data_IF_128164216597
#
_entry.id   IF_128164216597
#
_cell.length_a   1.000
_cell.length_b   1.000
_cell.length_c   1.000
_cell.angle_alpha   90.00
_cell.angle_beta   90.00
_cell.angle_gamma   90.00
#
_symmetry.space_group_name_H-M   'P 1'
#
loop_
_entity.id
_entity.type
_entity.pdbx_description
1 polymer ?
#
# COMPACT_ATOMS: atom_id res chain seq x y z
N UNK A 1 43.58 4.30 -4.89
CA UNK A 1 42.09 4.75 -3.55
C UNK A 1 41.75 3.34 -3.48
N UNK A 2 41.74 2.95 -2.20
CA UNK A 2 41.30 1.61 -1.80
C UNK A 2 39.48 1.98 -1.32
N UNK A 3 38.81 1.19 -2.67
CA UNK A 3 37.23 1.58 -1.87
C UNK A 3 36.81 0.75 -1.22
N UNK A 4 36.62 1.41 0.29
CA UNK A 4 36.28 0.61 1.20
C UNK A 4 34.93 -0.25 1.10
N UNK A 5 35.01 -1.38 1.84
CA UNK A 5 33.48 -2.09 1.46
C UNK A 5 32.61 -1.06 1.49
N UNK A 6 31.71 -0.91 0.71
CA UNK A 6 30.39 -1.05 0.89
C UNK A 6 29.59 -1.95 1.40
N UNK A 7 29.71 -2.21 2.76
CA UNK A 7 28.51 -2.50 3.31
C UNK A 7 27.52 -2.57 2.74
N UNK A 8 26.48 -3.34 1.94
CA UNK A 8 24.96 -3.24 1.59
C UNK A 8 25.02 -3.30 3.05
N UNK A 9 23.86 -1.49 2.83
CA UNK A 9 23.03 -1.57 4.31
C UNK A 9 22.61 -2.79 4.84
N UNK A 10 22.32 -3.68 5.57
CA UNK A 10 21.54 -4.83 6.04
C UNK A 10 20.05 -4.01 5.88
N UNK A 11 19.51 -4.88 5.21
CA UNK A 11 17.66 -4.41 4.66
C UNK A 11 17.64 -4.56 6.34
N UNK A 12 16.74 -3.57 6.75
CA UNK A 12 16.09 -3.86 7.72
C UNK A 12 14.69 -5.08 7.04
N UNK A 13 14.94 -5.97 8.00
CA UNK A 13 13.87 -6.40 7.34
C UNK A 13 12.60 -5.73 7.79
N UNK A 14 11.70 -6.66 6.48
CA UNK A 14 10.32 -6.05 6.03
C UNK A 14 9.53 -5.35 7.10
N UNK A 15 9.45 -3.52 6.84
CA UNK A 15 8.78 -2.89 7.72
C UNK A 15 7.39 -2.15 6.92
N UNK A 16 6.43 -2.58 8.35
CA UNK A 16 5.82 -1.64 7.88
C UNK A 16 5.52 0.07 7.87
N UNK A 17 4.77 0.69 6.65
CA UNK A 17 5.01 2.26 7.01
C UNK A 17 4.48 3.08 8.35
N UNK A 18 4.54 3.98 8.21
CA UNK A 18 3.67 4.43 9.96
C UNK A 18 2.55 5.15 9.34
N UNK A 19 1.89 5.41 10.23
CA UNK A 19 0.54 6.01 9.61
C UNK A 19 1.25 7.73 9.16
N UNK A 20 0.85 8.08 8.18
CA UNK A 20 1.24 9.41 7.39
C UNK A 20 2.80 9.43 6.77
N UNK A 21 3.24 8.05 6.99
CA UNK A 21 4.61 8.26 6.58
C UNK A 21 4.47 8.04 5.14
N UNK A 22 5.52 8.88 4.22
CA UNK A 22 5.55 9.18 2.85
C UNK A 22 6.51 8.19 1.97
N UNK A 23 5.60 7.40 1.88
CA UNK A 23 6.35 6.43 1.23
C UNK A 23 6.32 6.61 -0.53
N UNK A 24 7.48 6.48 -0.84
CA UNK A 24 7.74 6.26 -2.92
C UNK A 24 8.19 4.75 -3.35
N UNK A 25 7.11 5.00 -4.05
CA UNK A 25 7.44 3.28 -4.96
C UNK A 25 8.85 3.65 -5.92
N UNK A 26 9.95 3.33 -6.02
CA UNK A 26 10.97 3.50 -6.66
C UNK A 26 11.48 1.91 -7.98
N UNK A 27 11.40 2.37 -8.83
CA UNK A 27 11.60 1.09 -9.56
C UNK A 27 12.98 0.71 -9.77
N UNK A 28 12.83 -0.66 -10.45
CA UNK A 28 14.27 -0.83 -10.13
C UNK A 28 15.25 -0.30 -10.89
N UNK A 29 15.21 0.80 -11.53
CA UNK A 29 16.17 1.25 -11.68
C UNK A 29 16.67 2.51 -10.66
N UNK A 30 16.23 2.69 -9.90
CA UNK A 30 16.25 3.66 -8.47
C UNK A 30 15.44 5.11 -8.95
N UNK A 31 14.48 5.13 -10.07
CA UNK A 31 14.02 6.58 -10.17
C UNK A 31 12.37 6.52 -9.23
N UNK A 32 11.87 7.25 -8.51
CA UNK A 32 10.01 7.20 -8.34
C UNK A 32 9.81 6.99 -9.48
N UNK A 33 8.85 5.92 -9.50
CA UNK A 33 8.12 5.32 -10.10
C UNK A 33 6.51 6.38 -10.07
N UNK A 34 6.64 7.63 -10.91
CA UNK A 34 5.21 8.47 -11.16
C UNK A 34 4.13 7.41 -11.07
N UNK A 35 3.41 7.37 -10.68
CA UNK A 35 2.02 7.23 -10.59
C UNK A 35 1.59 8.21 -11.02
N UNK A 36 1.44 7.80 -12.96
CA UNK A 36 0.87 9.44 -13.75
C UNK A 36 -0.52 8.65 -13.11
N UNK A 37 -1.41 8.13 -12.35
CA UNK A 37 -2.91 7.78 -12.67
C UNK A 37 -3.00 8.32 -11.27
N UNK A 38 -3.98 9.77 -11.56
CA UNK A 38 -4.27 10.20 -10.94
C UNK A 38 -5.96 9.38 -9.86
N UNK A 39 -4.75 8.00 -9.47
CA UNK A 39 -5.83 7.35 -9.02
C UNK A 39 -5.95 6.81 -7.61
N UNK A 40 -6.70 6.44 -6.66
CA UNK A 40 -6.75 6.34 -5.33
C UNK A 40 -6.03 4.58 -5.63
N UNK A 41 -4.56 4.72 -4.72
CA UNK A 41 -4.12 3.22 -4.44
C UNK A 41 -4.36 2.76 -3.24
N UNK A 42 -4.62 1.32 -2.68
CA UNK A 42 -4.98 1.01 -1.63
C UNK A 42 -4.19 0.03 -1.36
N UNK A 43 -3.67 -0.44 -0.37
CA UNK A 43 -3.01 -1.71 -0.14
C UNK A 43 -3.28 -2.44 1.20
N UNK A 44 -3.30 -3.52 0.63
CA UNK A 44 -4.38 -4.63 1.85
C UNK A 44 -3.51 -5.69 2.12
N UNK A 45 -2.95 -5.80 3.74
CA UNK A 45 -2.09 -6.70 3.86
C UNK A 45 -3.14 -8.33 3.65
N UNK A 46 -2.65 -9.00 3.14
CA UNK A 46 -3.39 -10.45 2.55
C UNK A 46 -2.81 -11.58 3.27
N UNK A 47 -1.88 -11.27 4.48
CA UNK A 47 -1.18 -12.46 5.21
C UNK A 47 0.84 -12.36 4.82
N UNK A 48 1.51 -13.52 5.54
CA UNK A 48 2.79 -13.33 5.11
C UNK A 48 3.78 -12.28 5.22
N UNK A 49 3.17 -11.15 5.24
CA UNK A 49 4.00 -9.72 4.99
C UNK A 49 3.73 -9.43 3.73
N UNK A 50 2.65 -10.13 2.96
CA UNK A 50 2.79 -9.27 1.31
C UNK A 50 1.47 -8.77 1.60
N UNK A 51 1.33 -7.69 1.05
CA UNK A 51 0.09 -6.80 0.85
C UNK A 51 -0.14 -7.11 -0.99
N UNK A 52 -1.60 -7.07 -1.01
CA UNK A 52 -2.07 -6.45 -2.41
C UNK A 52 -2.19 -5.06 -2.80
N UNK A 53 -1.78 -4.55 -4.32
CA UNK A 53 -3.13 -3.21 -4.51
C UNK A 53 -3.48 -3.48 -4.90
N UNK A 54 -4.82 -2.32 -4.26
CA UNK A 54 -6.09 -2.18 -5.37
C UNK A 54 -5.79 -1.12 -5.78
N UNK A 55 -6.61 -0.28 -6.69
CA UNK A 55 -7.08 0.65 -7.67
C UNK A 55 -8.21 0.55 -7.46
N UNK A 56 -8.68 2.15 -6.42
CA UNK A 56 -9.78 2.58 -6.38
C UNK A 56 -10.62 2.70 -7.30
N UNK A 57 -10.24 2.94 -9.20
CA UNK A 57 -10.94 2.74 -10.53
C UNK A 57 -11.46 1.34 -10.78
N UNK A 58 -10.63 0.50 -10.16
CA UNK A 58 -10.70 -0.76 -11.42
C UNK A 58 -11.25 -1.84 -9.69
N UNK A 59 -11.63 -1.70 -9.09
CA UNK A 59 -11.72 -2.41 -7.67
C UNK A 59 -13.11 -2.93 -8.21
N UNK A 60 -13.52 -3.82 -8.81
CA UNK A 60 -14.50 -5.19 -8.75
C UNK A 60 -14.76 -5.90 -7.64
N UNK A 61 -16.23 -6.40 -7.67
CA UNK A 61 -16.25 -7.65 -7.18
C UNK A 61 -15.78 -8.67 -7.09
N UNK A 62 -15.18 -9.05 -7.99
CA UNK A 62 -14.16 -10.34 -8.26
C UNK A 62 -12.97 -10.14 -7.42
N UNK A 63 -12.36 -8.82 -7.42
CA UNK A 63 -11.19 -8.70 -6.53
C UNK A 63 -11.35 -8.85 -5.14
N UNK A 64 -12.11 -8.36 -4.45
CA UNK A 64 -12.62 -8.57 -3.23
C UNK A 64 -13.08 -10.12 -2.82
N UNK A 65 -13.72 -11.11 -3.66
CA UNK A 65 -13.74 -11.98 -3.11
C UNK A 65 -13.01 -12.96 -3.47
N UNK A 66 -11.34 -12.94 -3.99
CA UNK A 66 -10.09 -13.24 -3.79
C UNK A 66 -9.21 -13.08 -2.00
N UNK A 67 -10.11 -12.10 -1.32
CA UNK A 67 -9.28 -11.70 -0.27
C UNK A 67 -9.79 -12.31 0.76
N UNK A 68 -8.83 -12.76 1.52
CA UNK A 68 -9.45 -13.40 2.86
C UNK A 68 -10.37 -12.77 4.10
N UNK A 69 -11.22 -13.12 4.59
CA UNK A 69 -12.41 -12.89 5.74
C UNK A 69 -11.68 -11.68 5.70
N UNK A 70 -10.67 -11.79 7.01
CA UNK A 70 -9.90 -10.85 7.68
C UNK A 70 -9.64 -9.29 7.05
N UNK A 71 -9.17 -9.64 5.61
CA UNK A 71 -8.96 -8.65 4.93
C UNK A 71 -10.15 -7.98 4.25
N UNK A 72 -11.15 -8.63 3.99
CA UNK A 72 -12.79 -7.65 3.70
C UNK A 72 -13.02 -7.18 4.57
N UNK A 73 -13.11 -7.78 6.00
CA UNK A 73 -13.46 -6.80 7.46
C UNK A 73 -12.94 -6.21 7.42
N UNK A 74 -11.36 -6.13 7.12
CA UNK A 74 -11.12 -4.57 7.32
C UNK A 74 -11.45 -3.32 6.37
N UNK A 75 -11.28 -3.90 4.88
CA UNK A 75 -12.31 -3.10 4.11
C UNK A 75 -13.35 -2.18 4.37
N UNK A 76 -14.42 -3.30 5.27
CA UNK A 76 -15.64 -2.79 5.50
C UNK A 76 -15.71 -1.95 6.85
N UNK A 77 -14.84 -2.02 7.46
CA UNK A 77 -14.47 -0.72 8.63
C UNK A 77 -13.88 0.36 8.00
N UNK A 78 -12.94 0.25 7.27
CA UNK A 78 -12.48 1.64 6.12
C UNK A 78 -13.86 2.09 5.44
N UNK A 79 -14.59 1.39 4.43
CA UNK A 79 -15.90 2.18 3.88
C UNK A 79 -16.95 2.64 5.26
N UNK A 80 -16.97 2.31 6.13
CA UNK A 80 -18.17 2.77 7.31
C UNK A 80 -17.01 3.91 7.79
N UNK A 81 -15.94 4.10 7.73
CA UNK A 81 -15.43 5.31 8.52
C UNK A 81 -15.59 6.19 6.92
N UNK A 82 -14.94 5.73 6.23
CA UNK A 82 -15.09 6.73 5.56
C UNK A 82 -16.21 7.64 4.69
N UNK A 83 -17.33 7.03 5.08
CA UNK A 83 -18.66 7.02 4.76
C UNK A 83 -18.93 8.16 5.76
N UNK A 84 -18.72 8.03 7.18
CA UNK A 84 -19.35 8.73 8.38
C UNK A 84 -18.28 10.44 8.12
N UNK A 85 -16.79 10.32 7.69
CA UNK A 85 -16.31 11.45 7.34
C UNK A 85 -16.47 12.04 6.38
N UNK A 86 -16.94 11.63 5.17
CA UNK A 86 -17.44 12.59 4.25
C UNK A 86 -19.27 12.78 4.36
N UNK A 87 -20.16 12.32 5.20
CA UNK A 87 -21.28 12.65 5.09
C UNK A 87 -21.30 14.12 6.20
N UNK A 88 -19.71 13.82 7.13
CA UNK A 88 -20.23 15.17 8.20
C UNK A 88 -19.31 16.19 7.84
N UNK A 89 -18.64 16.14 6.22
CA UNK A 89 -18.48 17.44 5.39
C UNK A 89 -19.37 18.07 5.01
N UNK A 90 -20.25 17.39 4.21
CA UNK A 90 -21.41 18.31 3.89
C UNK A 90 -22.05 18.76 4.68
#
# INVERSE_FOLDING_TARGET
MRCCGYRLPKTPGVRVPRHRERVYSISVNGSPIDSSAKDIVINVPVGNGESIQLLASQMDSVDLSSLDETALQSIRNLQSRLTTLCEQRE
#
